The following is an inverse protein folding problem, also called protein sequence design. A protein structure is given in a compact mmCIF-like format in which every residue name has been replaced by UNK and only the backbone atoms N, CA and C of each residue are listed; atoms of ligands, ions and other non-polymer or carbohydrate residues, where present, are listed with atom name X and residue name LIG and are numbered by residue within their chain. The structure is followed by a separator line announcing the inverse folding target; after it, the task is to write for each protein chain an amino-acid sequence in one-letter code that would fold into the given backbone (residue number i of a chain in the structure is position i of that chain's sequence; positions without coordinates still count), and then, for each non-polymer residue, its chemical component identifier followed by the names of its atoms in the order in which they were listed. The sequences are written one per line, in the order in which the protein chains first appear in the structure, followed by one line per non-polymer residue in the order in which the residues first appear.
data_IF_597520506364
#
_entry.id   IF_597520506364
#
_cell.length_a   1.000
_cell.length_b   1.000
_cell.length_c   1.000
_cell.angle_alpha   90.00
_cell.angle_beta   90.00
_cell.angle_gamma   90.00
#
_symmetry.space_group_name_H-M   'P 1'
#
loop_
_entity.id
_entity.type
_entity.pdbx_description
1 polymer ?
#
# COMPACT_ATOMS: atom_id res chain seq x y z
N UNK A 1 14.36 15.45 -2.08
CA UNK A 1 13.53 14.84 -1.22
C UNK A 1 13.17 13.61 -1.94
N UNK A 2 12.08 13.43 -2.90
CA UNK A 2 11.61 12.10 -3.30
C UNK A 2 12.41 11.65 -4.17
N UNK A 3 12.98 12.36 -5.33
CA UNK A 3 13.78 11.53 -6.08
C UNK A 3 14.86 10.67 -5.41
N UNK A 4 15.78 11.44 -4.50
CA UNK A 4 16.95 10.60 -3.82
C UNK A 4 15.90 9.11 -3.22
N UNK A 5 14.81 8.69 -3.11
CA UNK A 5 14.13 7.78 -2.48
C UNK A 5 13.90 6.96 -3.75
N UNK A 6 13.70 7.23 -4.74
CA UNK A 6 13.67 6.82 -5.60
C UNK A 6 14.52 5.98 -6.18
N UNK A 7 14.42 4.06 -6.40
CA UNK A 7 15.54 3.22 -6.40
C UNK A 7 14.95 2.28 -7.33
N UNK A 8 15.57 1.58 -7.90
CA UNK A 8 15.43 0.54 -9.07
C UNK A 8 14.19 -0.45 -8.49
N UNK A 9 13.65 -1.10 -7.43
CA UNK A 9 12.55 -1.74 -6.48
C UNK A 9 11.71 -0.51 -6.19
N UNK A 10 11.81 0.60 -6.60
CA UNK A 10 10.24 1.47 -6.22
C UNK A 10 10.79 2.43 -5.07
N UNK A 11 9.96 3.54 -4.20
CA UNK A 11 9.88 4.46 -3.73
C UNK A 11 10.28 4.02 -2.73
N UNK A 12 11.30 4.16 -1.63
CA UNK A 12 11.83 3.56 -0.42
C UNK A 12 11.44 4.53 0.23
N UNK A 13 11.29 4.04 1.82
CA UNK A 13 10.59 5.26 2.87
C UNK A 13 12.16 6.15 3.15
N UNK A 14 13.39 5.58 3.29
CA UNK A 14 14.81 6.67 3.70
C UNK A 14 15.66 6.00 2.90
N UNK A 15 16.18 6.61 2.07
CA UNK A 15 17.26 5.88 1.25
C UNK A 15 18.78 6.38 1.98
N UNK A 16 18.31 7.09 3.02
CA UNK A 16 19.90 7.28 4.34
C UNK A 16 19.68 6.24 5.38
N UNK A 17 18.76 6.33 5.40
CA UNK A 17 18.52 5.30 6.86
C UNK A 17 18.76 3.88 6.61
N UNK A 18 19.55 3.07 7.03
CA UNK A 18 19.44 1.60 6.51
C UNK A 18 18.23 0.52 7.10
N UNK A 19 17.60 1.52 8.22
CA UNK A 19 16.37 0.90 8.09
C UNK A 19 15.26 0.64 7.93
N UNK A 20 15.00 2.16 7.15
CA UNK A 20 14.16 2.40 6.41
C UNK A 20 14.57 2.46 4.81
N UNK A 21 15.31 1.78 4.81
CA UNK A 21 15.84 1.12 3.10
C UNK A 21 14.76 0.13 2.91
N UNK A 22 13.19 0.69 2.79
CA UNK A 22 12.41 -0.13 2.53
C UNK A 22 11.41 -0.05 2.00
N UNK A 23 10.56 -0.49 1.03
CA UNK A 23 9.64 -0.21 0.26
C UNK A 23 8.41 -0.45 1.42
N UNK A 24 7.65 1.08 1.85
CA UNK A 24 6.84 0.90 2.41
C UNK A 24 4.89 1.35 1.95
N UNK A 25 4.29 0.14 2.10
CA UNK A 25 2.93 0.11 1.07
C UNK A 25 2.11 1.79 1.63
N UNK A 26 2.12 2.26 2.68
CA UNK A 26 1.84 3.71 2.86
C UNK A 26 2.81 4.60 2.67
N UNK A 27 4.14 4.48 2.86
CA UNK A 27 4.77 5.71 2.37
C UNK A 27 4.64 5.70 0.87
N UNK A 28 4.17 4.70 0.10
CA UNK A 28 4.55 4.41 -1.20
C UNK A 28 3.17 5.23 -1.62
N UNK A 29 2.00 4.83 -1.20
CA UNK A 29 0.74 5.57 -1.17
C UNK A 29 0.65 7.08 -1.19
N UNK A 30 1.06 7.92 0.12
CA UNK A 30 1.50 9.21 0.31
C UNK A 30 2.37 9.51 -0.45
N UNK A 31 3.66 8.79 -0.93
CA UNK A 31 3.97 9.54 -2.28
C UNK A 31 3.79 9.51 -3.48
N UNK A 32 3.07 8.67 -3.86
CA UNK A 32 2.41 8.38 -4.98
C UNK A 32 1.51 10.14 -5.25
N UNK A 33 0.42 10.68 -4.55
CA UNK A 33 -0.18 11.70 -4.70
C UNK A 33 0.85 13.01 -5.10
N UNK A 34 2.19 12.87 -4.86
CA UNK A 34 3.18 14.04 -5.46
C UNK A 34 3.51 13.79 -6.48
N UNK A 35 4.27 12.38 -6.54
CA UNK A 35 5.08 11.93 -7.61
C UNK A 35 3.63 12.32 -9.06
N UNK A 36 2.43 11.41 -8.45
CA UNK A 36 1.66 11.49 -10.14
C UNK A 36 1.24 13.15 -10.65
N UNK A 37 1.57 13.81 -9.64
CA UNK A 37 1.08 15.31 -10.12
C UNK A 37 2.41 15.87 -10.66
N UNK A 38 3.80 15.57 -9.90
CA UNK A 38 4.78 16.55 -10.67
C UNK A 38 5.57 16.78 -11.76
N UNK A 39 4.65 15.72 -12.82
CA UNK A 39 5.65 15.76 -14.17
C UNK A 39 6.56 14.97 -13.99
N UNK A 40 7.26 14.22 -13.22
CA UNK A 40 8.48 13.81 -13.14
C UNK A 40 8.37 11.93 -13.28
N UNK A 41 8.58 12.00 -14.84
CA UNK A 41 8.65 10.70 -15.23
C UNK A 41 9.25 9.14 -14.82
N UNK A 42 10.51 9.76 -13.88
CA UNK A 42 10.86 8.90 -12.64
C UNK A 42 10.40 8.49 -11.67
N UNK A 43 10.07 9.74 -10.81
CA UNK A 43 8.70 9.31 -9.80
C UNK A 43 7.55 8.37 -10.32
N UNK A 44 6.92 8.60 -11.27
CA UNK A 44 5.88 8.06 -12.04
C UNK A 44 6.31 6.74 -11.86
N UNK A 45 7.32 5.88 -12.94
CA UNK A 45 7.89 5.07 -12.71
C UNK A 45 8.02 4.24 -11.64
N UNK A 46 9.19 4.88 -10.46
CA UNK A 46 8.89 4.52 -9.10
C UNK A 46 7.77 4.14 -8.72
N UNK A 47 6.86 4.74 -8.89
CA UNK A 47 5.23 4.49 -8.23
C UNK A 47 4.72 3.01 -8.77
N UNK A 48 4.96 2.98 -10.09
CA UNK A 48 4.30 1.91 -11.00
C UNK A 48 5.71 0.64 -10.82
N UNK A 49 6.76 0.86 -10.07
CA UNK A 49 7.37 -0.14 -9.46
C UNK A 49 6.84 -0.86 -8.18
N UNK A 50 6.87 0.45 -7.24
CA UNK A 50 7.10 -0.34 -5.56
C UNK A 50 5.12 -0.87 -5.97
N UNK A 51 4.18 -0.49 -6.42
CA UNK A 51 3.02 -1.23 -6.63
C UNK A 51 3.30 -2.64 -7.40
N UNK A 52 3.55 -2.94 -8.45
CA UNK A 52 4.04 -4.33 -9.07
C UNK A 52 5.08 -5.15 -7.71
N UNK A 53 6.23 -4.65 -7.07
CA UNK A 53 6.47 -5.11 -5.92
C UNK A 53 6.14 -5.71 -5.16
N UNK A 54 5.10 -4.38 -4.42
CA UNK A 54 3.99 -4.69 -3.33
C UNK A 54 3.27 -6.12 -3.63
N UNK A 55 2.54 -5.82 -5.09
CA UNK A 55 1.67 -6.72 -5.37
C UNK A 55 1.94 -8.10 -5.74
N UNK A 56 3.37 -8.25 -5.92
CA UNK A 56 4.15 -9.84 -6.13
C UNK A 56 4.31 -10.62 -4.66
N UNK A 57 3.89 -9.83 -3.97
CA UNK A 57 4.56 -10.25 -2.27
C UNK A 57 3.42 -10.30 -1.50
N UNK A 58 2.12 -10.02 -2.33
CA UNK A 58 0.74 -10.15 -1.64
C UNK A 58 0.38 -11.72 -1.37
N UNK A 59 -0.36 -11.77 0.01
CA UNK A 59 -0.80 -12.97 0.73
C UNK A 59 -1.59 -14.01 -0.15
N UNK A 60 -1.55 -14.97 -0.33
CA UNK A 60 -2.73 -15.91 -0.91
C UNK A 60 -4.01 -15.88 -0.47
N UNK A 61 -4.47 -15.09 0.36
CA UNK A 61 -5.63 -14.34 1.35
C UNK A 61 -5.57 -13.25 0.38
N UNK A 62 -5.12 -12.46 -0.23
CA UNK A 62 -5.42 -11.05 -0.71
C UNK A 62 -4.98 -9.93 0.17
N UNK A 63 -4.35 -10.33 1.27
CA UNK A 63 -3.71 -9.26 2.30
C UNK A 63 -2.41 -8.77 1.10
N UNK A 64 -1.68 -7.05 1.50
CA UNK A 64 -0.69 -6.36 0.75
C UNK A 64 -0.04 -5.91 2.05
N UNK A 65 1.43 -6.79 2.10
CA UNK A 65 2.67 -6.21 2.63
C UNK A 65 2.51 -4.92 3.55
N UNK A 66 2.68 -4.97 4.53
CA UNK A 66 2.84 -3.32 5.46
C UNK A 66 4.12 -2.95 4.49
N UNK A 67 5.43 -4.06 4.41
CA UNK A 67 6.78 -3.44 3.98
C UNK A 67 7.34 -4.53 3.27
N UNK A 68 8.19 -4.21 2.11
CA UNK A 68 9.43 -4.84 1.74
C UNK A 68 10.64 -4.43 1.67
N UNK A 69 11.61 -5.24 2.15
CA UNK A 69 13.10 -4.83 1.93
C UNK A 69 13.73 -5.73 1.13
N UNK A 70 13.71 -4.79 -0.14
CA UNK A 70 14.52 -5.68 -1.40
C UNK A 70 15.82 -6.43 -1.35
N UNK A 71 16.66 -5.74 -0.87
CA UNK A 71 18.63 -5.94 -0.37
C UNK A 71 18.02 -6.82 0.89
N UNK A 72 17.17 -7.25 1.30
CA UNK A 72 17.02 -8.61 2.23
C UNK A 72 16.40 -9.50 1.90
N UNK A 73 15.79 -9.56 0.76
CA UNK A 73 14.64 -10.79 0.11
C UNK A 73 14.02 -10.69 1.52
N UNK A 74 13.15 -9.72 2.10
CA UNK A 74 12.39 -10.24 3.42
C UNK A 74 11.15 -9.43 3.00
N UNK A 75 9.92 -9.23 3.24
CA UNK A 75 8.48 -8.72 3.63
C UNK A 75 7.95 -9.61 5.03
N UNK A 76 7.23 -8.25 5.74
CA UNK A 76 6.10 -8.71 6.62
C UNK A 76 4.71 -7.70 6.34
N UNK A 77 4.00 -8.33 7.20
CA UNK A 77 2.47 -8.14 7.27
C UNK A 77 2.72 -6.90 8.57
N UNK A 78 3.54 -6.87 8.91
CA UNK A 78 4.18 -6.18 10.55
C UNK A 78 2.76 -6.35 11.51
N UNK A 79 2.79 -5.32 12.59
CA UNK A 79 2.16 -6.14 13.74
C UNK A 79 0.03 -5.84 13.18
N UNK A 80 -0.53 -7.17 13.31
CA UNK A 80 -1.60 -6.99 13.57
C UNK A 80 -2.30 -7.29 12.00
N UNK A 81 -1.33 -7.24 11.29
CA UNK A 81 -1.73 -6.99 9.43
C UNK A 81 -1.87 -5.64 8.37
N UNK A 82 -1.54 -4.49 9.37
CA UNK A 82 -1.79 -3.34 9.31
C UNK A 82 -2.90 -2.86 7.87
N UNK A 83 -4.45 -3.09 8.27
CA UNK A 83 -5.68 -3.28 6.87
C UNK A 83 -5.39 -2.32 6.43
N UNK A 84 -5.36 -1.04 6.87
CA UNK A 84 -4.58 0.11 6.32
C UNK A 84 -4.19 0.02 5.08
N UNK A 85 -2.61 -0.66 4.84
CA UNK A 85 -1.82 -0.63 4.08
C UNK A 85 -2.83 -1.55 2.68
N UNK A 86 -3.36 -2.09 2.90
CA UNK A 86 -3.77 -2.95 1.99
C UNK A 86 -5.18 -1.91 1.16
N UNK A 87 -5.66 -1.10 2.12
CA UNK A 87 -6.50 -0.20 1.79
C UNK A 87 -5.60 0.90 0.83
N UNK A 88 -4.81 1.35 1.10
CA UNK A 88 -3.56 2.04 0.50
C UNK A 88 -3.21 1.87 -0.74
N UNK A 89 -2.60 0.87 -0.64
CA UNK A 89 -2.86 -0.25 -2.11
C UNK A 89 -3.25 -0.39 -3.01
N UNK A 90 -4.73 -0.17 -2.68
CA UNK A 90 -5.80 -0.52 -3.59
C UNK A 90 -5.63 1.39 -4.16
N UNK A 91 -6.25 1.67 -3.24
CA UNK A 91 -6.31 3.37 -3.77
C UNK A 91 -5.16 4.22 -4.45
N UNK A 92 -4.26 3.67 -3.84
CA UNK A 92 -2.54 4.05 -4.65
C UNK A 92 -2.87 3.86 -6.25
N UNK A 93 -2.62 2.39 -6.32
CA UNK A 93 -3.10 1.92 -7.49
C UNK A 93 -3.96 2.29 -8.60
N UNK A 94 -5.29 2.56 -8.15
CA UNK A 94 -6.71 2.83 -8.89
C UNK A 94 -5.87 4.67 -9.01
N UNK A 95 -5.20 5.56 -8.02
CA UNK A 95 -4.70 6.62 -8.30
C UNK A 95 -3.97 6.68 -9.92
N UNK A 96 -3.08 6.28 -9.45
CA UNK A 96 -2.16 6.13 -10.21
C UNK A 96 -2.49 5.78 -11.75
N UNK A 97 -3.13 4.66 -11.68
CA UNK A 97 -3.56 4.06 -13.36
C UNK A 97 -4.33 5.26 -14.18
N UNK A 98 -4.99 6.14 -13.23
CA UNK A 98 -6.46 6.61 -13.50
C UNK A 98 -5.07 8.05 -13.98
N UNK A 99 -4.41 8.43 -13.56
CA UNK A 99 -3.60 9.29 -13.54
C UNK A 99 -2.74 9.42 -14.78
N UNK A 100 -2.28 8.26 -15.34
CA UNK A 100 -1.32 7.34 -15.91
C UNK A 100 -1.60 6.67 -16.70
N UNK A 101 -2.52 6.47 -17.17
CA UNK A 101 -3.12 5.36 -18.48
C UNK A 101 -2.05 4.50 -19.26
N UNK A 102 -1.42 3.30 -18.30
CA UNK A 102 -1.17 1.76 -19.11
C UNK A 102 -1.86 0.49 -19.22
N UNK A 103 -2.57 0.37 -19.91
CA UNK A 103 -2.87 -1.07 -20.18
C UNK A 103 -1.91 -1.70 -19.54
N UNK A 104 -0.72 -1.82 -20.06
CA UNK A 104 0.19 -3.35 -19.34
C UNK A 104 -0.38 -3.60 -17.83
N UNK A 105 0.30 -2.11 -16.93
CA UNK A 105 0.31 -2.17 -15.47
C UNK A 105 -0.71 -2.45 -15.30
N UNK A 106 -2.18 -2.21 -15.76
CA UNK A 106 -3.93 -1.82 -15.59
C UNK A 106 -3.73 -4.01 -15.53
N UNK A 107 -3.18 -4.45 -16.51
CA UNK A 107 -3.58 -6.15 -16.45
C UNK A 107 -2.24 -6.65 -15.91
N UNK A 108 -1.41 -6.55 -15.23
CA UNK A 108 -0.63 -6.95 -13.97
C UNK A 108 -1.24 -6.73 -12.59
N UNK A 109 -1.74 -5.39 -12.40
CA UNK A 109 -2.42 -5.31 -10.84
C UNK A 109 -3.64 -5.96 -10.87
N UNK A 110 -4.36 -5.63 -11.79
CA UNK A 110 -5.74 -6.09 -11.49
C UNK A 110 -6.48 -7.64 -11.00
N UNK A 111 -5.63 -8.43 -11.37
CA UNK A 111 -5.95 -9.85 -9.85
C UNK A 111 -5.47 -9.59 -8.63
N UNK A 112 -4.25 -8.51 -8.45
CA UNK A 112 -4.36 -8.26 -6.99
C UNK A 112 -5.60 -7.49 -6.76
N UNK A 113 -5.34 -6.41 -6.91
CA UNK A 113 -6.17 -5.41 -6.63
C UNK A 113 -7.71 -6.23 -5.83
N UNK A 114 -8.17 -7.05 -7.11
CA UNK A 114 -9.54 -7.79 -6.99
C UNK A 114 -9.29 -8.52 -5.71
N UNK A 115 -8.35 -9.61 -5.39
CA UNK A 115 -8.07 -10.11 -4.20
C UNK A 115 -7.67 -9.19 -2.74
N UNK A 116 -7.13 -8.22 -3.45
CA UNK A 116 -7.01 -6.97 -1.77
C UNK A 116 -8.43 -6.07 -1.75
N UNK A 117 -9.32 -6.14 -2.64
CA UNK A 117 -10.70 -5.40 -2.02
C UNK A 117 -11.54 -7.04 -1.32
N UNK A 118 -11.42 -8.33 -2.30
CA UNK A 118 -12.08 -9.18 -1.47
C UNK A 118 -11.08 -9.56 -0.24
N UNK A 119 -10.05 -9.24 0.37
CA UNK A 119 -9.49 -9.60 1.17
C UNK A 119 -10.09 -8.72 2.88
N UNK A 120 -10.13 -7.00 2.22
CA UNK A 120 -10.71 -5.54 2.78
C UNK A 120 -12.48 -6.52 2.90
N UNK A 121 -13.16 -6.82 1.70
CA UNK A 121 -14.76 -7.59 2.58
C UNK A 121 -15.00 -8.34 3.53
N UNK A 122 -13.74 -9.55 3.72
CA UNK A 122 -14.18 -10.02 4.67
C UNK A 122 -13.84 -9.40 6.08
N UNK A 123 -12.94 -8.24 6.09
CA UNK A 123 -12.70 -7.89 7.55
C UNK A 123 -14.09 -7.25 8.11
N UNK A 124 -15.19 -6.77 7.03
CA UNK A 124 -16.38 -6.54 8.20
C UNK A 124 -16.97 -8.22 8.78
N UNK A 125 -16.87 -8.12 9.99
CA UNK A 125 -16.90 -9.60 10.79
C UNK A 125 -18.91 -9.25 10.70
N UNK A 126 -19.66 -7.91 10.83
CA UNK A 126 -20.74 -7.98 11.33
C UNK A 126 -21.87 -7.54 10.19
N UNK A 127 -21.50 -7.75 8.70
CA UNK A 127 -22.16 -7.37 7.55
C UNK A 127 -22.55 -5.67 7.71
N UNK A 128 -21.84 -4.61 8.17
CA UNK A 128 -22.37 -2.95 8.68
C UNK A 128 -21.08 -2.39 6.87
N UNK A 129 -20.78 -3.21 6.06
CA UNK A 129 -19.97 -2.25 5.23
C UNK A 129 -19.30 -1.48 5.60
N UNK A 130 -18.94 -2.10 6.82
CA UNK A 130 -17.56 -0.91 7.57
C UNK A 130 -16.87 -1.98 7.82
N UNK A 131 -15.47 -1.94 7.80
CA UNK A 131 -14.45 -3.41 8.63
C UNK A 131 -14.01 -2.70 10.10
N UNK A 132 -13.47 -4.20 10.23
CA UNK A 132 -12.99 -3.86 11.76
C UNK A 132 -11.32 -4.35 11.54
N UNK A 133 -10.87 -3.19 12.23
CA UNK A 133 -9.10 -3.23 12.67
C UNK A 133 -8.64 -3.82 13.83
N UNK A 134 -7.60 -4.57 13.93
CA UNK A 134 -6.78 -5.01 15.42
C UNK A 134 -6.60 -4.10 15.85
N UNK A 135 -5.99 -3.87 17.22
CA UNK A 135 -4.90 -3.45 17.80
C UNK A 135 -3.74 -3.19 17.27
N UNK A 136 -2.57 -2.14 16.92
CA UNK A 136 -1.92 -1.68 16.08
C UNK A 136 -2.19 -2.19 14.30
N UNK A 137 -3.11 -2.31 13.88
CA UNK A 137 -3.73 -2.45 12.23
C UNK A 137 -3.70 -1.33 11.38
N UNK A 138 -3.20 -0.18 11.95
CA UNK A 138 -3.15 1.08 11.12
C UNK A 138 -2.10 1.80 11.36
N UNK A 139 -1.88 3.00 10.93
CA UNK A 139 -0.21 4.24 10.99
C UNK A 139 -0.07 4.79 12.27
N UNK A 140 -1.03 4.04 13.37
CA UNK A 140 -0.47 4.58 14.45
C UNK A 140 -0.13 3.07 15.52
N UNK A 141 0.56 2.53 14.79
CA UNK A 141 0.99 1.01 15.59
C UNK A 141 2.05 0.74 16.29
N UNK A 142 2.78 1.93 16.63
CA UNK A 142 3.24 1.96 17.60
C UNK A 142 2.92 2.82 18.82
N UNK A 143 2.05 3.73 18.80
CA UNK A 143 1.82 4.51 19.83
C UNK A 143 0.38 4.41 20.35
N UNK A 144 -0.87 3.85 19.72
CA UNK A 144 -1.89 3.94 19.99
C UNK A 144 -2.65 2.90 19.66
N UNK A 145 -3.02 1.43 20.41
CA UNK A 145 -3.41 0.38 20.26
C UNK A 145 -4.81 0.66 19.85
N UNK A 146 -5.55 1.18 19.48
CA UNK A 146 -6.91 1.48 19.04
C UNK A 146 -7.55 -0.02 18.02
N UNK A 147 -8.17 -0.30 18.26
CA UNK A 147 -9.25 -1.76 17.67
C UNK A 147 -10.72 -1.12 17.09
N UNK A 148 -11.27 -1.74 16.47
CA UNK A 148 -12.76 -2.02 16.34
C UNK A 148 -12.92 -1.23 14.90
N UNK A 149 -13.94 -0.62 14.54
CA UNK A 149 -14.30 0.45 13.45
C UNK A 149 -13.50 1.42 13.84
N UNK A 150 -12.16 2.06 12.90
CA UNK A 150 -11.52 3.31 12.97
C UNK A 150 -11.69 3.82 11.88
N UNK A 151 -12.48 4.99 12.33
CA UNK A 151 -12.53 6.19 11.08
C UNK A 151 -11.27 6.17 10.06
N UNK A 152 -10.31 6.43 10.64
CA UNK A 152 -9.34 6.38 9.65
C UNK A 152 -9.41 4.92 8.19
N UNK A 153 -9.85 4.15 8.90
CA UNK A 153 -9.00 3.06 7.92
C UNK A 153 -10.45 2.87 7.31
N UNK A 154 -12.00 3.07 7.96
CA UNK A 154 -13.00 3.09 6.64
C UNK A 154 -13.15 3.87 6.03
N UNK A 155 -12.54 4.84 6.22
CA UNK A 155 -12.54 6.26 5.25
C UNK A 155 -11.73 5.48 4.14
N UNK A 156 -10.58 4.93 4.15
CA UNK A 156 -9.64 4.23 3.50
C UNK A 156 -10.67 3.46 2.79
N UNK A 157 -11.00 2.29 3.24
CA UNK A 157 -11.89 1.33 2.60
C UNK A 157 -12.86 1.94 1.81
N UNK A 158 -13.72 2.82 2.28
CA UNK A 158 -14.81 3.44 1.30
C UNK A 158 -13.90 4.08 -0.14
N UNK A 159 -12.86 4.25 0.42
CA UNK A 159 -12.31 4.77 -0.65
C UNK A 159 -11.81 3.96 -1.75
N UNK A 160 -11.75 2.85 -1.76
CA UNK A 160 -10.43 1.70 -2.12
C UNK A 160 -11.65 1.29 -2.84
N UNK A 161 -13.33 1.10 -2.59
CA UNK A 161 -14.00 0.60 -2.95
C UNK A 161 -14.41 1.16 -4.72
#
# INVERSE_FOLDING_TARGET
MLRAAAAPEGLLASAELPHYAAVWTRDVAFAALGANVSADPELVEAVARSLVGLAQLQAGTGQIPNAWWPRRAYWDFHEAGCTDATCLFVVAASQHLRAHPDPRLRRRLWPHLRRAIHWLEDQDANQFTVIDSPAGGDWMDSTLQRAGKLLYVNALYHRAL
#
